data_IF_261893260762
#
_entry.id   IF_261893260762
#
_cell.length_a   1.000
_cell.length_b   1.000
_cell.length_c   1.000
_cell.angle_alpha   90.00
_cell.angle_beta   90.00
_cell.angle_gamma   90.00
#
_symmetry.space_group_name_H-M   'P 1'
#
loop_
_entity.id
_entity.type
_entity.pdbx_description
1 polymer ?
#
# COMPACT_ATOMS: atom_id res chain seq x y z
N UNK A 1 13.52 -16.33 14.38
CA UNK A 1 13.93 -14.99 13.34
C UNK A 1 14.33 -14.21 13.78
N UNK A 2 15.78 -13.62 12.76
CA UNK A 2 16.60 -12.56 12.96
C UNK A 2 15.87 -11.44 12.89
N UNK A 3 16.29 -10.92 13.90
CA UNK A 3 16.05 -8.90 14.02
C UNK A 3 17.35 -8.77 12.79
N UNK A 4 16.28 -8.32 11.63
CA UNK A 4 16.73 -7.09 10.97
C UNK A 4 17.38 -5.79 11.51
N UNK A 5 18.34 -5.98 12.63
CA UNK A 5 19.19 -5.24 12.83
C UNK A 5 19.29 -3.61 11.88
N UNK A 6 18.31 -2.00 12.27
CA UNK A 6 18.70 -1.32 11.82
C UNK A 6 20.24 -1.07 11.39
N UNK A 7 20.63 -1.00 10.37
CA UNK A 7 22.02 -0.72 9.87
C UNK A 7 22.74 0.31 10.25
N UNK A 8 23.43 -0.03 11.70
CA UNK A 8 23.95 0.65 11.94
C UNK A 8 24.97 1.86 11.90
N UNK A 9 24.36 3.02 12.58
CA UNK A 9 24.76 4.41 11.95
C UNK A 9 26.30 4.59 12.07
N UNK A 10 26.96 4.93 10.71
CA UNK A 10 28.57 5.25 10.69
C UNK A 10 28.94 5.74 12.13
N UNK A 11 30.38 5.78 12.88
CA UNK A 11 30.71 5.95 14.17
C UNK A 11 31.25 7.31 13.19
N UNK A 12 30.68 8.02 14.56
CA UNK A 12 30.91 9.77 14.35
C UNK A 12 32.07 10.30 15.11
N UNK A 13 32.78 10.46 14.77
CA UNK A 13 34.13 11.22 15.73
C UNK A 13 33.88 12.41 16.51
N UNK A 14 34.00 12.48 17.84
CA UNK A 14 33.52 13.64 18.95
C UNK A 14 34.35 14.59 18.48
N UNK A 15 33.51 15.84 18.31
CA UNK A 15 34.24 17.31 17.58
C UNK A 15 36.00 17.90 18.81
N UNK A 16 35.09 17.15 19.85
CA UNK A 16 36.42 17.59 21.33
C UNK A 16 38.02 17.14 20.33
N UNK A 17 37.84 15.63 19.75
CA UNK A 17 38.78 15.20 19.48
C UNK A 17 39.29 15.37 17.98
N UNK A 18 38.28 15.64 17.58
CA UNK A 18 38.46 15.93 15.60
C UNK A 18 39.59 17.14 15.80
N UNK A 19 38.63 18.08 16.54
CA UNK A 19 39.39 19.77 16.66
C UNK A 19 41.18 19.50 17.06
N UNK A 20 41.68 18.86 17.65
CA UNK A 20 42.86 18.08 17.90
C UNK A 20 43.82 17.52 17.01
N UNK A 21 43.32 17.55 15.62
CA UNK A 21 43.68 16.91 14.49
C UNK A 21 44.27 17.75 13.64
N UNK A 22 45.22 17.51 12.76
CA UNK A 22 45.80 18.73 11.82
C UNK A 22 44.50 19.28 10.76
N UNK A 23 44.77 20.36 10.31
CA UNK A 23 43.83 21.28 9.81
C UNK A 23 43.68 20.22 8.79
N UNK A 24 44.52 19.89 7.91
CA UNK A 24 44.58 19.25 6.46
C UNK A 24 43.41 17.41 6.80
N UNK A 25 43.85 17.21 7.59
CA UNK A 25 42.87 15.79 8.12
C UNK A 25 41.22 16.49 8.47
N UNK A 26 41.35 17.51 9.14
CA UNK A 26 39.86 18.04 9.85
C UNK A 26 39.36 18.38 8.08
N UNK A 27 39.38 19.22 7.21
CA UNK A 27 39.27 19.27 5.93
C UNK A 27 38.81 18.18 4.92
N UNK A 28 39.36 17.30 5.55
CA UNK A 28 39.51 15.66 4.53
C UNK A 28 38.11 15.11 5.14
N UNK A 29 38.05 15.28 6.79
CA UNK A 29 37.16 14.41 7.15
C UNK A 29 35.57 15.23 6.91
N UNK A 30 35.60 16.73 6.42
CA UNK A 30 34.22 17.38 5.52
C UNK A 30 34.00 17.09 4.56
N UNK A 31 35.31 16.84 3.75
CA UNK A 31 35.51 16.73 2.35
C UNK A 31 34.47 14.70 2.23
N UNK A 32 35.08 13.71 2.92
CA UNK A 32 34.71 12.84 3.16
C UNK A 32 32.92 12.96 3.59
N UNK A 33 32.64 13.65 4.61
CA UNK A 33 31.17 13.83 5.00
C UNK A 33 30.37 14.09 4.00
N UNK A 34 30.68 15.21 3.30
CA UNK A 34 29.96 15.50 1.86
C UNK A 34 30.10 14.83 0.45
N UNK A 35 31.27 14.12 0.53
CA UNK A 35 30.79 12.75 -0.38
C UNK A 35 29.77 11.96 -0.22
N UNK A 36 29.88 11.76 1.05
CA UNK A 36 28.86 10.61 1.84
C UNK A 36 27.13 10.82 1.51
N UNK A 37 26.88 12.64 1.97
CA UNK A 37 25.53 12.43 1.27
C UNK A 37 25.41 12.77 -0.07
N UNK A 38 26.78 12.98 -0.76
CA UNK A 38 26.16 13.37 -2.07
C UNK A 38 25.92 11.97 -3.02
N UNK A 39 26.45 10.97 -2.60
CA UNK A 39 26.28 9.05 -2.64
C UNK A 39 25.16 8.30 -2.30
N UNK A 40 24.19 9.22 -0.97
CA UNK A 40 23.19 8.76 -0.67
C UNK A 40 22.08 9.81 -2.00
N UNK A 41 22.35 11.01 -1.75
CA UNK A 41 21.63 11.56 -2.93
C UNK A 41 21.87 10.63 -4.65
N UNK A 42 22.28 10.52 -5.20
CA UNK A 42 22.71 9.73 -6.13
C UNK A 42 22.51 8.38 -6.31
N UNK A 43 22.39 7.40 -5.04
CA UNK A 43 21.41 6.80 -4.77
C UNK A 43 19.93 6.71 -5.13
N UNK A 44 19.22 7.71 -4.43
CA UNK A 44 17.67 8.35 -4.46
C UNK A 44 17.61 8.88 -5.71
N UNK A 45 18.34 9.71 -6.78
CA UNK A 45 18.41 9.76 -8.03
C UNK A 45 18.44 8.96 -9.01
N UNK A 46 18.73 7.12 -8.69
CA UNK A 46 18.95 6.15 -9.56
C UNK A 46 17.69 6.21 -10.18
N UNK A 47 17.03 6.60 -11.80
CA UNK A 47 16.66 5.83 -12.64
C UNK A 47 15.96 4.73 -12.58
N UNK A 48 14.62 4.31 -12.85
CA UNK A 48 14.61 2.72 -13.35
C UNK A 48 15.38 2.44 -14.41
N UNK A 49 16.25 3.07 -14.82
CA UNK A 49 16.65 2.54 -16.58
C UNK A 49 17.94 2.55 -15.99
N UNK A 50 18.62 2.86 -14.62
CA UNK A 50 20.03 2.38 -14.28
C UNK A 50 20.60 1.12 -14.21
N UNK A 51 21.80 0.13 -14.75
CA UNK A 51 21.85 -0.96 -14.93
C UNK A 51 22.23 -1.37 -13.41
N UNK A 52 21.92 -3.24 -13.00
CA UNK A 52 22.24 -3.40 -11.90
C UNK A 52 23.65 -3.55 -11.29
N UNK A 53 24.23 -3.50 -12.00
CA UNK A 53 26.01 -2.82 -12.01
C UNK A 53 26.35 -1.15 -11.91
N UNK A 54 25.54 -1.11 -12.46
CA UNK A 54 25.26 1.10 -11.98
C UNK A 54 25.11 0.97 -10.15
N UNK A 55 23.81 0.49 -9.81
CA UNK A 55 23.97 0.00 -8.33
C UNK A 55 24.83 -0.55 -7.74
N UNK A 56 25.43 -1.12 -8.72
CA UNK A 56 26.82 -2.43 -7.08
C UNK A 56 27.69 -1.49 -7.18
N UNK A 57 27.98 0.00 -8.08
CA UNK A 57 28.93 0.36 -8.72
C UNK A 57 28.91 1.79 -7.60
N UNK A 58 27.77 2.48 -7.55
CA UNK A 58 27.61 3.61 -6.73
C UNK A 58 27.98 3.08 -5.13
N UNK A 59 26.98 1.54 -4.76
CA UNK A 59 26.93 1.43 -3.61
C UNK A 59 28.53 0.85 -3.65
N UNK A 60 29.09 0.32 -3.89
CA UNK A 60 30.73 0.02 -3.48
C UNK A 60 31.70 1.42 -3.61
N UNK A 61 31.31 2.27 -4.64
CA UNK A 61 32.01 3.38 -4.17
C UNK A 61 31.68 4.43 -3.11
N UNK A 62 30.51 4.12 -2.68
CA UNK A 62 29.44 5.08 -1.49
C UNK A 62 30.78 4.23 0.18
N UNK A 63 30.95 2.72 0.14
CA UNK A 63 31.53 1.71 0.74
C UNK A 63 33.20 2.16 1.01
N UNK A 64 33.55 2.47 -0.06
CA UNK A 64 34.78 2.76 -0.07
C UNK A 64 35.20 3.87 0.39
N UNK A 65 34.12 5.42 0.03
CA UNK A 65 34.39 6.42 0.69
C UNK A 65 34.25 6.03 2.17
N UNK A 66 33.91 5.61 3.05
CA UNK A 66 33.18 5.38 4.19
C UNK A 66 34.80 4.66 4.86
N UNK A 67 35.21 3.36 3.82
CA UNK A 67 36.85 3.10 4.34
C UNK A 67 37.55 4.21 4.39
N UNK A 68 37.86 5.13 3.54
CA UNK A 68 38.93 6.07 3.52
C UNK A 68 38.52 7.30 4.43
N UNK A 69 37.37 7.48 4.76
CA UNK A 69 36.75 8.54 6.58
C UNK A 69 37.47 7.32 7.17
N UNK A 70 37.23 6.35 7.38
CA UNK A 70 37.75 5.78 8.65
C UNK A 70 39.38 5.33 8.46
N UNK A 71 40.45 5.71 7.67
CA UNK A 71 41.43 5.57 7.83
C UNK A 71 41.93 7.36 8.17
N UNK A 72 41.34 8.25 7.45
CA UNK A 72 41.65 9.01 7.88
C UNK A 72 41.20 9.58 9.58
N UNK A 73 40.17 9.05 9.99
CA UNK A 73 40.03 9.03 11.82
C UNK A 73 41.23 8.83 12.28
N UNK A 74 41.70 7.26 11.64
CA UNK A 74 43.11 6.67 12.22
C UNK A 74 43.85 7.25 12.62
N UNK A 75 44.35 7.82 10.91
CA UNK A 75 45.48 8.79 11.05
C UNK A 75 45.62 10.10 11.85
N UNK A 76 44.71 10.44 11.69
CA UNK A 76 44.57 11.49 12.85
C UNK A 76 44.40 11.44 14.79
N UNK A 77 43.95 10.64 14.82
CA UNK A 77 44.26 9.93 16.23
C UNK A 77 45.66 9.34 16.63
N UNK A 78 45.99 8.91 15.40
CA UNK A 78 47.53 8.35 15.32
C UNK A 78 48.43 9.50 15.48
N UNK A 79 48.27 10.77 14.55
CA UNK A 79 49.05 12.04 14.46
C UNK A 79 48.96 12.37 16.20
N UNK A 80 47.46 12.86 16.29
CA UNK A 80 47.46 13.61 17.89
C UNK A 80 48.10 12.60 18.93
N UNK A 81 48.24 11.53 19.14
CA UNK A 81 48.86 10.44 19.90
C UNK A 81 50.38 10.88 19.80
N UNK A 82 50.78 11.20 18.89
CA UNK A 82 52.58 11.08 18.78
C UNK A 82 52.76 12.73 18.86
N UNK A 83 51.67 13.56 19.09
CA UNK A 83 51.75 14.86 19.47
C UNK A 83 51.89 15.15 21.01
N UNK A 84 50.79 14.15 21.80
CA UNK A 84 50.70 14.03 22.73
C UNK A 84 49.20 14.76 23.37
N UNK A 85 48.65 15.32 22.67
CA UNK A 85 47.58 15.91 22.83
C UNK A 85 46.21 15.06 23.15
N UNK A 86 46.46 13.71 22.81
CA UNK A 86 45.07 12.27 23.60
C UNK A 86 46.55 11.61 24.45
N UNK A 87 46.18 10.96 25.70
CA UNK A 87 46.09 9.77 26.11
C UNK A 87 46.23 8.59 25.34
N UNK A 88 47.25 7.57 25.64
CA UNK A 88 46.89 6.48 25.42
C UNK A 88 45.49 5.42 25.13
N UNK A 89 44.62 5.94 26.48
CA UNK A 89 43.81 5.34 27.09
C UNK A 89 42.43 5.86 26.22
N UNK A 90 42.40 7.49 25.74
CA UNK A 90 41.65 7.91 24.87
C UNK A 90 41.66 7.74 23.63
N UNK A 91 42.58 7.39 23.07
CA UNK A 91 43.20 6.50 21.25
C UNK A 91 42.63 5.35 21.44
N UNK A 92 42.79 4.89 22.71
CA UNK A 92 42.30 3.07 22.38
C UNK A 92 41.05 3.19 22.34
N UNK A 93 39.86 3.84 23.27
CA UNK A 93 38.46 4.40 23.07
C UNK A 93 37.51 4.28 22.10
N UNK A 94 38.65 5.84 21.79
CA UNK A 94 37.79 6.52 20.35
C UNK A 94 38.07 5.52 19.18
N UNK A 95 39.74 5.19 19.24
CA UNK A 95 39.48 4.22 17.79
C UNK A 95 38.93 2.97 17.56
N UNK A 96 38.76 2.40 18.57
CA UNK A 96 38.00 0.73 18.58
C UNK A 96 36.66 0.98 17.79
N UNK A 97 35.18 1.59 18.30
CA UNK A 97 34.55 1.69 16.99
C UNK A 97 34.71 1.78 15.39
N UNK A 98 35.49 2.43 14.84
CA UNK A 98 36.35 2.43 14.17
C UNK A 98 37.04 1.06 13.27
N UNK A 99 37.83 0.41 14.39
CA UNK A 99 38.01 -0.79 13.79
C UNK A 99 37.10 -1.94 13.64
N UNK A 100 36.41 -2.09 14.26
CA UNK A 100 35.21 -2.55 14.17
C UNK A 100 34.29 -2.39 13.05
N UNK A 101 34.58 -1.23 12.58
CA UNK A 101 33.45 -1.17 11.49
C UNK A 101 34.69 -1.20 9.96
N UNK A 102 35.15 -1.05 9.98
CA UNK A 102 36.79 -1.43 9.07
C UNK A 102 36.83 -2.71 8.77
N UNK A 103 36.85 -3.42 9.77
CA UNK A 103 36.51 -4.93 9.28
C UNK A 103 35.24 -5.30 9.08
N UNK A 104 34.29 -4.93 9.61
CA UNK A 104 32.95 -5.12 8.47
C UNK A 104 32.53 -4.95 7.11
N UNK A 105 32.83 -3.65 7.00
CA UNK A 105 33.35 -2.76 5.82
C UNK A 105 33.66 -3.79 4.84
N UNK A 106 35.64 -3.60 5.00
CA UNK A 106 36.43 -4.05 4.31
C UNK A 106 36.02 -5.79 3.79
N UNK A 107 35.39 -6.71 4.51
CA UNK A 107 34.85 -7.86 4.61
C UNK A 107 33.63 -7.71 3.37
N UNK A 108 32.67 -7.33 3.83
CA UNK A 108 31.50 -6.99 3.18
C UNK A 108 32.23 -6.37 1.61
N UNK A 109 32.83 -5.13 1.35
CA UNK A 109 33.15 -4.83 0.10
C UNK A 109 34.04 -5.84 -1.37
N UNK A 110 34.95 -6.93 0.01
CA UNK A 110 35.35 -8.01 -0.90
C UNK A 110 34.31 -8.83 -1.14
N UNK A 111 33.31 -9.43 -0.24
CA UNK A 111 32.87 -10.50 -0.43
C UNK A 111 31.69 -9.62 -1.46
N UNK A 112 31.15 -8.80 -1.79
CA UNK A 112 30.65 -8.18 -2.53
C UNK A 112 31.47 -7.87 -4.45
N UNK A 113 32.31 -7.59 -4.26
CA UNK A 113 33.36 -7.52 -5.77
C UNK A 113 33.52 -9.06 -5.79
N UNK A 114 33.77 -10.45 -5.05
CA UNK A 114 33.93 -11.45 -5.57
C UNK A 114 33.21 -11.94 -5.81
N UNK A 115 31.51 -11.55 -5.34
CA UNK A 115 30.38 -11.93 -5.86
C UNK A 115 29.60 -11.17 -6.70
N UNK A 116 30.21 -10.28 -7.24
CA UNK A 116 29.15 -9.31 -8.43
C UNK A 116 29.25 -9.83 -9.78
N UNK A 117 30.06 -10.71 -10.46
CA UNK A 117 29.48 -11.45 -11.62
C UNK A 117 27.72 -12.00 -11.41
N UNK A 118 28.56 -12.87 -10.30
CA UNK A 118 26.99 -13.89 -9.81
C UNK A 118 26.21 -13.40 -9.73
N UNK A 119 25.95 -12.07 -8.90
CA UNK A 119 24.77 -11.19 -8.41
C UNK A 119 23.91 -10.90 -9.52
N UNK A 120 25.42 -9.73 -10.61
CA UNK A 120 24.45 -9.25 -11.93
C UNK A 120 23.85 -10.29 -12.73
N UNK A 121 24.52 -11.16 -12.90
CA UNK A 121 24.02 -12.68 -13.52
C UNK A 121 22.58 -12.74 -13.41
N UNK A 122 22.17 -13.58 -11.89
CA UNK A 122 21.39 -13.72 -11.27
C UNK A 122 20.71 -13.17 -11.55
N UNK A 123 20.48 -11.22 -10.91
CA UNK A 123 19.53 -10.39 -11.16
C UNK A 123 18.99 -10.02 -12.39
N UNK A 124 19.94 -9.94 -13.35
CA UNK A 124 19.79 -10.04 -14.82
C UNK A 124 18.82 -11.15 -15.31
N UNK A 125 19.50 -12.26 -15.14
CA UNK A 125 18.55 -13.33 -15.22
C UNK A 125 17.30 -13.50 -15.00
N UNK A 126 16.78 -13.17 -13.62
CA UNK A 126 15.69 -12.89 -13.20
C UNK A 126 14.82 -11.88 -13.75
N UNK A 127 15.14 -10.61 -13.68
CA UNK A 127 14.89 -9.62 -14.43
C UNK A 127 14.72 -9.86 -15.61
N UNK A 128 15.79 -10.75 -16.52
CA UNK A 128 15.56 -11.35 -18.36
C UNK A 128 13.95 -11.95 -18.06
N UNK A 129 14.12 -12.92 -17.43
CA UNK A 129 13.03 -14.00 -17.26
C UNK A 129 12.15 -13.05 -16.95
N UNK A 130 11.57 -11.86 -16.17
CA UNK A 130 10.50 -11.16 -16.05
C UNK A 130 10.31 -10.26 -17.55
N UNK A 131 11.15 -9.81 -18.02
CA UNK A 131 11.01 -9.26 -19.18
C UNK A 131 10.81 -10.04 -20.78
N UNK A 132 11.01 -11.44 -20.45
CA UNK A 132 10.60 -12.23 -21.30
C UNK A 132 9.57 -12.78 -21.37
N UNK A 133 8.89 -13.10 -20.27
CA UNK A 133 7.27 -12.81 -20.72
C UNK A 133 6.57 -11.62 -20.56
N UNK A 134 7.44 -10.24 -21.18
CA UNK A 134 7.19 -8.99 -21.30
C UNK A 134 7.48 -8.48 -22.51
N UNK A 135 7.56 -9.28 -23.90
CA UNK A 135 7.83 -8.56 -24.89
C UNK A 135 7.02 -7.81 -25.71
N UNK A 136 7.01 -6.73 -25.15
CA UNK A 136 6.40 -5.24 -25.71
C UNK A 136 6.84 -3.86 -25.03
N UNK A 137 7.04 -3.18 -26.11
CA UNK A 137 7.74 -1.73 -25.65
C UNK A 137 7.87 -1.17 -24.03
N UNK A 138 8.69 -0.81 -23.56
CA UNK A 138 8.96 -0.11 -21.97
C UNK A 138 8.18 0.56 -22.09
N UNK A 139 6.66 0.17 -21.65
CA UNK A 139 5.72 0.79 -21.65
C UNK A 139 5.24 0.95 -19.44
N UNK A 140 4.00 1.57 -19.54
CA UNK A 140 2.89 1.68 -17.90
C UNK A 140 2.84 0.56 -17.60
N UNK A 141 3.18 -0.82 -18.10
CA UNK A 141 2.40 -1.97 -17.41
C UNK A 141 3.35 -2.39 -16.36
N UNK A 142 4.09 -2.13 -15.76
CA UNK A 142 5.10 -2.33 -14.57
C UNK A 142 4.86 -1.60 -13.39
N UNK A 143 4.50 -0.12 -13.67
CA UNK A 143 4.25 0.09 -12.76
C UNK A 143 2.52 -0.18 -12.42
N UNK A 144 1.65 -0.44 -13.33
CA UNK A 144 0.38 -1.59 -13.41
C UNK A 144 0.22 -2.60 -12.89
N UNK A 145 1.25 -3.37 -13.09
CA UNK A 145 1.04 -4.70 -12.61
C UNK A 145 1.41 -4.62 -10.90
N UNK A 146 2.11 -4.05 -10.48
CA UNK A 146 2.41 -3.87 -9.15
C UNK A 146 1.23 -3.00 -8.38
N UNK A 147 0.84 -2.10 -9.34
CA UNK A 147 -0.30 -1.22 -8.26
C UNK A 147 -1.78 -2.02 -8.30
N UNK A 148 -1.76 -3.14 -9.37
CA UNK A 148 -2.82 -4.68 -9.19
C UNK A 148 -2.80 -5.39 -8.08
N UNK A 149 -1.24 -5.80 -7.72
CA UNK A 149 -0.93 -6.70 -6.95
C UNK A 149 -0.81 -6.25 -5.47
N UNK A 150 -0.85 -4.86 -5.32
CA UNK A 150 -1.06 -4.51 -3.85
C UNK A 150 -2.44 -4.06 -3.35
N UNK A 151 -3.12 -3.17 -4.33
CA UNK A 151 -4.78 -2.79 -4.14
C UNK A 151 -5.60 -3.81 -4.59
N UNK A 152 -5.37 -4.99 -5.10
CA UNK A 152 -6.38 -5.43 -5.43
C UNK A 152 -6.42 -6.66 -3.89
N UNK A 153 -5.52 -7.10 -3.37
CA UNK A 153 -5.52 -7.81 -2.35
C UNK A 153 -5.81 -7.19 -0.70
N UNK A 154 -5.56 -5.48 -1.09
CA UNK A 154 -5.66 -5.21 0.41
C UNK A 154 -7.46 -4.62 0.00
N UNK A 155 -7.79 -4.32 -1.42
CA UNK A 155 -9.43 -4.48 -1.13
C UNK A 155 -10.10 -5.79 -0.74
N UNK A 156 -9.91 -6.34 -1.64
CA UNK A 156 -10.55 -8.06 -1.85
C UNK A 156 -10.41 -8.75 -1.11
N UNK A 157 -8.74 -8.43 -0.32
CA UNK A 157 -8.46 -9.72 0.85
C UNK A 157 -8.68 -9.08 2.13
N UNK A 158 -9.91 -7.98 2.91
CA UNK A 158 -10.04 -7.54 3.84
C UNK A 158 -10.24 -8.49 5.04
N UNK A 159 -10.04 -9.76 4.76
CA UNK A 159 -9.82 -10.63 5.90
C UNK A 159 -8.79 -10.24 6.71
N UNK A 160 -8.52 -9.73 7.74
CA UNK A 160 -8.63 -9.60 9.34
C UNK A 160 -7.08 -10.07 9.26
N UNK A 161 -6.15 -9.75 8.58
CA UNK A 161 -4.36 -9.34 9.42
C UNK A 161 -3.30 -8.63 8.82
N UNK A 162 -4.12 -7.66 7.79
CA UNK A 162 -3.28 -6.50 7.57
C UNK A 162 -2.36 -5.42 8.57
N UNK A 163 -1.21 -5.48 8.61
CA UNK A 163 -0.25 -5.00 9.55
C UNK A 163 -0.14 -3.39 8.96
N UNK A 164 -1.25 -2.76 9.29
CA UNK A 164 -1.40 -1.61 8.91
C UNK A 164 -1.15 -0.54 10.20
N UNK A 165 -1.28 0.97 10.23
CA UNK A 165 -1.17 1.83 11.64
C UNK A 165 -2.52 1.21 12.35
N UNK A 166 -1.79 1.27 13.77
CA UNK A 166 -2.79 1.21 14.79
C UNK A 166 -3.73 2.23 14.53
N UNK A 167 -5.05 1.19 14.29
CA UNK A 167 -6.15 1.26 13.81
C UNK A 167 -7.21 0.47 15.14
N UNK A 168 -7.96 1.58 15.43
CA UNK A 168 -9.15 1.51 16.86
C UNK A 168 -10.38 0.53 15.97
N UNK A 169 -10.44 -0.46 15.97
CA UNK A 169 -11.33 -1.63 15.34
C UNK A 169 -12.61 -1.06 16.41
N UNK A 170 -12.69 -1.49 17.11
CA UNK A 170 -13.69 -1.67 18.20
C UNK A 170 -14.03 -0.47 18.32
N UNK A 171 -13.48 1.27 18.59
CA UNK A 171 -13.93 1.78 18.47
C UNK A 171 -14.68 2.61 16.78
N UNK A 172 -13.83 2.27 15.58
CA UNK A 172 -14.89 2.34 14.41
C UNK A 172 -16.19 1.77 14.07
N UNK A 173 -16.27 0.15 14.85
CA UNK A 173 -17.39 -0.43 14.97
C UNK A 173 -18.47 0.17 15.72
N UNK A 174 -18.18 0.74 16.90
CA UNK A 174 -18.56 1.60 17.47
C UNK A 174 -19.32 2.66 17.17
N UNK A 175 -18.56 3.62 16.11
CA UNK A 175 -18.88 4.96 15.79
C UNK A 175 -19.40 4.50 14.42
N UNK A 176 -19.52 3.27 13.44
CA UNK A 176 -20.48 2.89 12.42
C UNK A 176 -21.58 2.33 13.49
N UNK A 177 -22.02 1.92 13.98
CA UNK A 177 -23.33 1.50 14.72
C UNK A 177 -24.00 2.68 15.62
N UNK A 178 -23.34 3.77 15.95
CA UNK A 178 -23.71 4.93 16.45
C UNK A 178 -24.79 5.60 15.26
N UNK A 179 -23.91 5.99 14.48
CA UNK A 179 -23.92 6.58 12.52
C UNK A 179 -25.15 5.47 12.63
N UNK A 180 -25.36 4.48 12.20
CA UNK A 180 -26.58 4.46 11.60
C UNK A 180 -27.91 3.94 12.09
N UNK A 181 -27.67 4.05 13.46
CA UNK A 181 -29.16 4.28 14.46
C UNK A 181 -28.81 3.24 15.26
N UNK A 182 -28.03 1.59 15.35
CA UNK A 182 -28.03 0.53 15.74
C UNK A 182 -28.17 0.46 16.75
N UNK A 183 -27.94 1.44 17.79
CA UNK A 183 -28.40 1.31 19.12
C UNK A 183 -29.22 1.34 19.72
N UNK A 184 -30.39 2.34 19.19
CA UNK A 184 -31.13 2.90 19.31
C UNK A 184 -32.15 2.04 19.06
N UNK A 185 -31.92 1.09 18.01
CA UNK A 185 -32.94 0.34 17.11
C UNK A 185 -32.55 -1.25 17.60
N UNK A 186 -31.73 -1.36 17.84
CA UNK A 186 -31.48 -3.15 18.36
C UNK A 186 -31.02 -2.81 19.73
N UNK A 187 -32.02 -3.86 20.84
CA UNK A 187 -31.50 -4.44 21.62
C UNK A 187 -29.45 -4.47 22.33
N UNK A 188 -29.29 -4.50 23.59
CA UNK A 188 -27.83 -4.43 23.69
C UNK A 188 -27.54 -6.56 23.49
N UNK A 189 -26.56 -6.63 22.80
CA UNK A 189 -26.15 -8.35 22.33
C UNK A 189 -26.73 -7.99 21.04
N UNK A 190 -27.17 -7.68 20.25
CA UNK A 190 -27.45 -7.74 19.47
C UNK A 190 -26.96 -6.22 18.13
N UNK A 191 -27.22 -6.96 16.42
CA UNK A 191 -27.16 -5.93 15.83
C UNK A 191 -27.60 -5.80 14.51
N UNK A 192 -27.62 -4.69 13.44
CA UNK A 192 -28.44 -4.98 11.80
C UNK A 192 -27.08 -5.39 10.71
N UNK A 193 -28.12 -6.48 10.51
CA UNK A 193 -27.19 -6.18 9.10
C UNK A 193 -28.36 -5.34 7.51
N UNK A 194 -27.48 -5.04 7.09
CA UNK A 194 -28.03 -3.63 6.06
C UNK A 194 -28.39 -4.55 4.93
N UNK A 195 -27.48 -5.32 4.36
CA UNK A 195 -27.97 -5.95 3.23
C UNK A 195 -29.49 -7.16 3.16
N UNK A 196 -29.01 -7.74 4.72
CA UNK A 196 -30.33 -8.92 5.00
C UNK A 196 -31.50 -8.11 5.79
N UNK A 197 -31.24 -7.25 5.84
CA UNK A 197 -32.50 -6.48 6.68
C UNK A 197 -32.97 -6.99 8.40
N UNK A 198 -31.81 -7.58 8.60
CA UNK A 198 -32.33 -8.31 9.46
C UNK A 198 -30.96 -8.61 11.11
N UNK A 199 -31.99 -8.43 12.24
CA UNK A 199 -31.13 -8.49 13.60
C UNK A 199 -30.74 -9.89 13.68
N UNK A 200 -28.80 -10.17 14.12
CA UNK A 200 -28.18 -10.56 14.73
C UNK A 200 -28.03 -10.81 16.07
N UNK A 201 -27.00 -11.66 16.70
CA UNK A 201 -26.21 -11.31 17.80
C UNK A 201 -25.11 -10.56 17.28
N UNK A 202 -24.30 -10.37 17.74
CA UNK A 202 -23.48 -8.89 17.98
C UNK A 202 -22.14 -9.70 17.67
N UNK A 203 -21.97 -11.05 17.75
CA UNK A 203 -20.79 -11.38 17.26
C UNK A 203 -20.52 -11.98 15.65
N UNK A 204 -21.85 -11.87 15.29
CA UNK A 204 -21.85 -12.32 13.86
C UNK A 204 -22.49 -11.32 13.01
N UNK A 205 -22.14 -9.92 13.39
CA UNK A 205 -22.01 -8.33 12.52
C UNK A 205 -20.67 -7.98 12.80
N UNK A 206 -20.26 -7.47 11.73
CA UNK A 206 -19.35 -7.04 11.07
C UNK A 206 -19.32 -5.37 11.07
N UNK A 207 -18.36 -4.55 10.94
CA UNK A 207 -18.83 -2.84 10.33
C UNK A 207 -17.37 -2.94 9.11
N UNK A 208 -18.16 -3.67 8.32
CA UNK A 208 -17.15 -3.51 6.87
C UNK A 208 -16.60 -2.13 6.29
N UNK A 209 -15.08 -2.73 5.92
CA UNK A 209 -14.60 -1.11 5.69
C UNK A 209 -14.86 -1.03 3.92
N UNK A 210 -15.87 -0.24 3.53
CA UNK A 210 -15.22 0.46 1.84
C UNK A 210 -14.42 1.00 1.53
N UNK A 211 -13.87 1.70 1.89
CA UNK A 211 -12.43 1.99 1.71
C UNK A 211 -11.48 1.34 2.52
N UNK A 212 -10.41 0.20 2.31
CA UNK A 212 -9.56 -0.48 3.15
C UNK A 212 -8.97 0.46 4.06
N UNK A 213 -9.08 0.24 5.25
CA UNK A 213 -7.83 0.72 6.12
C UNK A 213 -6.29 0.57 6.25
N UNK A 214 -6.03 -0.03 5.49
CA UNK A 214 -4.61 -0.64 5.23
C UNK A 214 -4.04 0.94 4.14
N UNK A 215 -4.96 1.63 3.60
CA UNK A 215 -4.39 2.91 2.83
C UNK A 215 -3.56 3.58 3.60
N UNK A 216 -2.35 4.55 3.00
CA UNK A 216 -1.78 5.31 3.66
C UNK A 216 -2.30 6.93 3.60
N UNK A 217 -2.21 7.70 4.35
CA UNK A 217 -2.93 8.88 4.28
C UNK A 217 -3.06 9.63 2.67
N UNK A 218 -1.61 9.50 2.62
CA UNK A 218 -1.23 9.82 0.72
C UNK A 218 -2.24 9.99 -0.04
N UNK A 219 -2.49 8.10 -0.15
CA UNK A 219 -3.15 7.44 -0.93
C UNK A 219 -4.38 7.86 -0.87
N UNK A 220 -5.44 7.85 0.35
CA UNK A 220 -6.50 8.33 0.42
C UNK A 220 -6.66 10.02 -0.02
N UNK A 221 -6.16 10.11 0.18
CA UNK A 221 -5.90 11.63 -0.65
C UNK A 221 -5.71 11.84 -1.82
N UNK A 222 -4.44 11.31 -2.65
CA UNK A 222 -4.43 11.41 -3.76
C UNK A 222 -5.82 10.34 -4.23
N UNK A 223 -6.47 9.85 -4.03
CA UNK A 223 -7.42 8.40 -4.40
C UNK A 223 -8.90 9.29 -4.41
N UNK A 224 -8.96 9.97 -3.36
CA UNK A 224 -10.78 10.48 -2.61
C UNK A 224 -10.24 11.79 -3.04
N UNK A 225 -9.45 12.59 -3.26
CA UNK A 225 -8.87 14.10 -3.33
C UNK A 225 -9.53 14.89 -1.66
N UNK A 226 -9.54 13.66 -0.72
CA UNK A 226 -9.90 14.51 0.83
C UNK A 226 -8.47 13.64 1.79
N UNK A 227 -8.38 14.36 2.59
CA UNK A 227 -7.45 13.73 4.27
C UNK A 227 -7.23 13.03 4.94
N UNK A 228 -6.70 12.54 5.64
CA UNK A 228 -6.72 11.07 6.36
C UNK A 228 -7.93 10.79 7.12
N UNK A 229 -8.64 11.40 7.57
CA UNK A 229 -9.97 11.75 8.22
C UNK A 229 -10.78 10.40 8.08
N UNK A 230 -10.63 10.41 6.98
CA UNK A 230 -11.94 9.38 5.56
C UNK A 230 -11.61 7.94 6.25
N UNK A 231 -10.90 7.62 6.85
CA UNK A 231 -10.58 6.16 7.19
C UNK A 231 -11.52 5.93 8.09
N UNK A 232 -11.40 6.30 9.26
CA UNK A 232 -12.47 6.22 10.41
C UNK A 232 -13.61 7.00 10.02
N UNK A 233 -13.59 7.36 9.67
CA UNK A 233 -15.66 8.21 9.09
C UNK A 233 -16.17 7.15 9.08
N UNK A 234 -17.42 7.15 10.13
CA UNK A 234 -18.06 5.75 9.99
C UNK A 234 -19.03 5.82 8.75
N UNK A 235 -19.32 6.54 7.64
CA UNK A 235 -19.51 6.66 6.51
C UNK A 235 -18.86 6.10 5.31
N UNK A 236 -17.90 5.59 6.25
CA UNK A 236 -16.79 4.36 5.53
C UNK A 236 -17.20 3.18 5.76
N UNK A 237 -17.74 3.09 6.74
CA UNK A 237 -18.30 1.59 7.34
C UNK A 237 -19.84 1.29 6.50
N UNK A 238 -20.67 -0.37 7.38
CA UNK A 238 -21.39 -0.30 6.77
C UNK A 238 -21.74 -2.22 7.49
N UNK A 239 -22.57 -2.07 8.39
CA UNK A 239 -22.87 -3.28 9.25
C UNK A 239 -23.44 -4.35 8.57
N UNK A 240 -23.06 -5.88 8.33
CA UNK A 240 -22.96 -6.68 7.66
C UNK A 240 -23.37 -7.71 8.86
N UNK A 241 -23.69 -8.91 7.73
CA UNK A 241 -23.10 -10.29 8.50
C UNK A 241 -22.17 -10.76 8.10
N UNK A 242 -21.46 -11.40 9.42
CA UNK A 242 -20.30 -12.15 8.81
C UNK A 242 -20.03 -12.62 7.23
N UNK A 243 -20.77 -13.50 7.38
CA UNK A 243 -20.73 -14.41 5.80
C UNK A 243 -21.24 -13.30 4.42
N UNK A 244 -21.98 -12.83 4.74
CA UNK A 244 -22.42 -11.24 3.53
C UNK A 244 -20.89 -10.09 3.83
N UNK A 245 -20.57 -9.75 4.93
CA UNK A 245 -18.99 -9.24 4.68
C UNK A 245 -18.09 -10.03 4.21
N UNK A 246 -18.18 -11.15 4.28
CA UNK A 246 -16.85 -12.30 4.02
C UNK A 246 -17.53 -12.22 1.64
N UNK A 247 -18.39 -12.29 1.62
CA UNK A 247 -18.63 -12.44 0.10
C UNK A 247 -18.52 -10.66 -0.56
N UNK A 248 -18.70 -9.33 0.29
CA UNK A 248 -18.66 -8.44 -0.26
C UNK A 248 -17.22 -8.14 0.01
N UNK A 249 -16.27 -8.69 1.16
CA UNK A 249 -14.61 -8.35 0.83
C UNK A 249 -14.23 -9.50 -0.35
N UNK A 250 -14.73 -10.37 -0.59
CA UNK A 250 -14.25 -11.47 -1.86
C UNK A 250 -14.46 -10.82 -3.14
N UNK A 251 -15.44 -9.77 -3.62
CA UNK A 251 -15.85 -8.90 -4.43
C UNK A 251 -16.60 -10.01 -5.20
N UNK A 252 -17.21 -11.00 -4.55
CA UNK A 252 -18.34 -11.57 -5.05
C UNK A 252 -19.74 -10.76 -4.86
N UNK A 253 -20.11 -10.03 -4.08
CA UNK A 253 -20.66 -8.91 -4.38
C UNK A 253 -20.84 -7.40 -3.92
N UNK A 254 -21.58 -6.69 -4.83
CA UNK A 254 -20.86 -4.91 -4.33
C UNK A 254 -22.64 -4.54 -4.17
N UNK A 255 -22.39 -3.64 -3.38
CA UNK A 255 -23.42 -2.19 -3.24
C UNK A 255 -23.32 -1.10 -4.05
N UNK A 256 -24.95 -0.66 -4.57
CA UNK A 256 -24.79 -0.23 -5.81
C UNK A 256 -26.03 0.41 -6.00
N UNK A 257 -26.03 1.94 -6.22
CA UNK A 257 -27.52 2.70 -6.28
C UNK A 257 -28.54 1.82 -6.86
N UNK A 258 -29.97 1.99 -6.41
CA UNK A 258 -31.11 1.51 -7.54
C UNK A 258 -31.40 1.88 -8.52
N UNK A 259 -31.85 1.74 -9.93
CA UNK A 259 -31.50 2.09 -11.00
C UNK A 259 -32.56 3.69 -10.92
N UNK A 260 -32.30 4.55 -11.87
CA UNK A 260 -33.35 5.34 -11.94
C UNK A 260 -32.58 6.94 -11.24
N UNK A 261 -33.71 7.70 -11.10
CA UNK A 261 -32.78 9.18 -10.31
C UNK A 261 -32.16 9.05 -9.08
N UNK A 262 -31.27 9.65 -8.35
CA UNK A 262 -30.85 9.37 -6.99
C UNK A 262 -31.84 9.95 -6.12
N UNK A 263 -31.97 9.65 -5.07
CA UNK A 263 -32.78 10.00 -4.12
C UNK A 263 -32.08 10.45 -2.90
N UNK A 264 -33.19 11.37 -2.15
CA UNK A 264 -32.43 11.62 -0.98
C UNK A 264 -33.11 11.08 -0.45
N UNK A 265 -32.90 10.35 1.09
CA UNK A 265 -31.61 9.51 1.46
C UNK A 265 -31.45 8.48 -0.57
N UNK A 266 -30.07 8.66 -0.12
CA UNK A 266 -30.34 7.89 -1.88
C UNK A 266 -30.53 5.72 -1.09
N UNK A 267 -31.04 5.22 -2.43
CA UNK A 267 -31.45 3.95 -2.30
C UNK A 267 -30.55 2.83 -2.31
N UNK A 268 -29.92 2.02 -1.96
CA UNK A 268 -29.12 1.05 -2.41
C UNK A 268 -29.16 -0.19 -2.65
N UNK A 269 -28.76 -0.87 -3.92
CA UNK A 269 -28.91 -2.51 -3.65
C UNK A 269 -27.82 -3.06 -3.53
N UNK A 270 -28.11 -4.44 -3.39
CA UNK A 270 -26.84 -5.36 -3.39
C UNK A 270 -27.05 -6.40 -5.25
N UNK A 271 -25.93 -6.45 -5.24
CA UNK A 271 -26.12 -7.04 -6.60
C UNK A 271 -24.74 -8.10 -6.33
N UNK A 272 -24.90 -8.90 -7.29
CA UNK A 272 -24.25 -10.55 -7.55
C UNK A 272 -23.38 -10.21 -8.61
N UNK A 273 -22.12 -10.53 -8.51
CA UNK A 273 -21.06 -10.16 -9.56
C UNK A 273 -20.48 -11.26 -10.06
N UNK A 274 -20.73 -12.65 -9.24
CA UNK A 274 -20.19 -14.18 -9.50
C UNK A 274 -21.35 -14.95 -9.39
N UNK A 275 -21.82 -15.21 -10.96
CA UNK A 275 -22.75 -16.23 -10.77
C UNK A 275 -22.47 -17.11 -10.83
N UNK A 276 -21.53 -18.01 -10.88
CA UNK A 276 -21.63 -19.38 -10.55
C UNK A 276 -21.77 -19.54 -8.77
N UNK A 277 -21.68 -18.77 -8.29
CA UNK A 277 -22.13 -19.41 -6.66
C UNK A 277 -23.43 -18.72 -6.39
N UNK A 278 -24.43 -17.98 -7.03
CA UNK A 278 -25.25 -17.82 -7.42
C UNK A 278 -26.89 -18.83 -6.15
N UNK A 279 -26.39 -19.96 -6.24
CA UNK A 279 -26.88 -21.34 -5.66
C UNK A 279 -26.07 -21.65 -4.48
N UNK A 280 -25.64 -20.94 -4.01
CA UNK A 280 -24.32 -21.10 -2.70
C UNK A 280 -25.20 -20.61 -1.74
N UNK A 281 -25.68 -21.40 -0.58
CA UNK A 281 -26.27 -20.76 1.02
C UNK A 281 -25.28 -19.84 1.65
N UNK A 282 -26.46 -18.59 1.80
CA UNK A 282 -25.73 -17.85 2.04
C UNK A 282 -26.02 -17.31 3.88
N UNK A 283 -26.91 -18.65 4.51
CA UNK A 283 -28.02 -18.54 5.66
C UNK A 283 -29.10 -19.07 5.63
N UNK A 284 -29.76 -18.89 6.73
CA UNK A 284 -30.86 -19.66 6.90
C UNK A 284 -31.51 -17.97 7.76
N UNK A 285 -33.15 -18.06 7.25
CA UNK A 285 -33.95 -17.19 7.44
C UNK A 285 -34.90 -17.87 7.89
N UNK A 286 -35.74 -17.64 8.66
CA UNK A 286 -37.20 -18.30 9.33
C UNK A 286 -37.32 -19.73 9.07
N UNK A 287 -36.20 -20.72 9.10
CA UNK A 287 -35.97 -22.37 9.00
C UNK A 287 -36.01 -22.46 7.26
N UNK A 288 -36.07 -21.36 6.28
CA UNK A 288 -35.57 -21.47 5.56
C UNK A 288 -34.17 -21.77 4.59
N UNK A 289 -33.51 -22.17 3.66
CA UNK A 289 -32.43 -21.67 3.72
C UNK A 289 -32.35 -20.92 2.25
N UNK A 290 -31.39 -20.06 2.81
CA UNK A 290 -31.38 -18.35 1.89
C UNK A 290 -30.10 -18.95 1.09
N UNK A 291 -29.99 -18.17 -0.37
CA UNK A 291 -28.92 -18.68 -1.20
C UNK A 291 -28.50 -17.01 -2.05
N UNK A 292 -27.67 -16.89 -2.64
CA UNK A 292 -26.89 -15.79 -3.07
C UNK A 292 -27.84 -15.54 -3.67
N UNK A 293 -28.18 -15.36 -4.64
CA UNK A 293 -29.44 -14.87 -6.06
C UNK A 293 -30.83 -14.20 -5.29
N UNK A 294 -30.72 -14.80 -3.73
CA UNK A 294 -32.01 -14.31 -2.78
C UNK A 294 -31.79 -12.88 -2.37
N UNK A 295 -30.65 -12.20 -2.58
CA UNK A 295 -30.06 -10.93 -1.98
C UNK A 295 -29.41 -10.37 -3.34
N UNK A 296 -29.64 -10.63 -4.91
CA UNK A 296 -29.36 -10.21 -5.92
C UNK A 296 -30.36 -9.31 -6.09
N UNK A 297 -29.77 -7.73 -6.20
CA UNK A 297 -30.56 -6.72 -6.69
C UNK A 297 -31.65 -6.25 -5.74
N UNK A 298 -31.38 -6.73 -4.32
CA UNK A 298 -32.38 -6.28 -3.06
C UNK A 298 -32.09 -5.38 -2.67
N UNK A 299 -33.15 -4.27 -2.50
CA UNK A 299 -33.01 -2.85 -1.45
C UNK A 299 -32.16 -3.57 -0.33
N UNK A 300 -31.14 -2.52 0.29
CA UNK A 300 -30.77 -2.61 1.67
C UNK A 300 -31.60 -1.43 2.28
N UNK A 301 -31.59 -2.28 3.81
CA UNK A 301 -32.57 -2.08 4.42
C UNK A 301 -31.73 -0.99 5.72
N UNK A 302 -31.68 0.49 5.67
CA UNK A 302 -31.68 1.12 7.11
C UNK A 302 -32.47 1.66 7.73
N UNK A 303 -31.57 1.22 8.74
CA UNK A 303 -33.03 1.83 10.52
C UNK A 303 -33.02 3.59 10.41
N UNK A 304 -31.96 3.77 9.90
CA UNK A 304 -32.10 5.69 9.99
C UNK A 304 -31.81 6.14 8.31
N UNK A 305 -32.14 7.53 8.17
CA UNK A 305 -31.86 7.98 7.05
C UNK A 305 -30.47 8.66 6.73
N UNK A 306 -29.23 7.58 7.79
CA UNK A 306 -27.79 7.99 7.30
C UNK A 306 -27.73 6.61 6.23
N UNK A 307 -26.59 7.29 5.05
CA UNK A 307 -26.08 6.39 4.26
C UNK A 307 -24.51 6.22 4.28
N UNK A 308 -24.10 4.81 3.50
CA UNK A 308 -22.77 5.11 3.22
C UNK A 308 -22.51 6.46 2.48
N UNK A 309 -21.05 6.96 2.86
CA UNK A 309 -20.48 7.72 1.77
C UNK A 309 -20.12 7.15 0.02
N UNK A 310 -21.00 7.78 -0.81
CA UNK A 310 -20.83 7.50 -2.19
C UNK A 310 -19.78 7.04 -2.69
N UNK A 311 -18.69 7.85 -2.74
CA UNK A 311 -17.00 7.76 -3.25
C UNK A 311 -17.20 6.46 -2.93
N UNK A 312 -16.80 5.92 -1.44
CA UNK A 312 -16.33 4.76 -0.70
C UNK A 312 -17.06 3.28 -1.64
N UNK A 313 -18.37 3.40 -1.62
CA UNK A 313 -19.11 2.60 -2.33
C UNK A 313 -18.89 2.26 -4.11
N UNK A 314 -18.88 3.92 -4.77
CA UNK A 314 -18.12 3.21 -5.89
C UNK A 314 -16.35 2.93 -6.24
N UNK A 315 -15.77 3.20 -5.07
CA UNK A 315 -14.66 2.50 -5.44
C UNK A 315 -14.53 1.10 -5.14
N UNK A 316 -15.36 0.79 -4.01
CA UNK A 316 -15.22 -0.72 -3.77
C UNK A 316 -16.22 -1.44 -4.80
N UNK A 317 -17.10 -0.57 -5.57
CA UNK A 317 -17.69 -1.11 -6.69
C UNK A 317 -16.99 -1.25 -8.20
N UNK A 318 -16.45 -0.54 -8.41
CA UNK A 318 -14.97 -0.65 -9.24
C UNK A 318 -14.11 -1.48 -9.10
N UNK A 319 -13.40 -2.01 -7.54
CA UNK A 319 -12.54 -2.78 -7.73
C UNK A 319 -12.80 -4.24 -7.89
N UNK A 320 -14.42 -3.99 -6.91
CA UNK A 320 -14.89 -5.82 -7.14
C UNK A 320 -14.73 -6.14 -8.91
N UNK A 321 -15.44 -5.20 -9.42
CA UNK A 321 -15.84 -4.97 -11.02
C UNK A 321 -15.09 -5.70 -11.53
N UNK A 322 -13.64 -4.94 -11.52
CA UNK A 322 -12.70 -5.36 -12.15
C UNK A 322 -11.89 -6.28 -11.92
N UNK A 323 -12.14 -6.97 -10.23
CA UNK A 323 -11.07 -8.46 -10.41
C UNK A 323 -12.77 -9.47 -10.68
N UNK A 324 -14.07 -9.44 -10.91
CA UNK A 324 -15.07 -10.28 -11.25
C UNK A 324 -14.46 -10.27 -12.80
N UNK A 325 -14.04 -9.43 -13.91
CA UNK A 325 -13.94 -9.01 -15.35
C UNK A 325 -12.72 -9.67 -15.22
N UNK A 326 -11.36 -9.78 -14.34
CA UNK A 326 -10.35 -10.45 -14.80
C UNK A 326 -10.15 -11.67 -14.07
N UNK A 327 -11.24 -12.45 -13.37
CA UNK A 327 -11.34 -13.95 -13.53
C UNK A 327 -12.37 -14.31 -14.54
N UNK A 328 -12.70 -13.74 -15.58
CA UNK A 328 -13.39 -13.87 -16.57
C UNK A 328 -14.51 -14.49 -16.34
N UNK A 329 -15.26 -13.51 -15.81
CA UNK A 329 -16.76 -13.03 -15.54
C UNK A 329 -17.80 -12.98 -16.60
N UNK A 330 -19.01 -13.78 -16.93
CA UNK A 330 -19.46 -14.08 -18.14
C UNK A 330 -19.63 -12.69 -18.80
N UNK A 331 -19.99 -12.34 -19.99
CA UNK A 331 -20.36 -11.40 -20.98
C UNK A 331 -21.61 -10.56 -20.20
N UNK A 332 -22.48 -11.59 -19.74
CA UNK A 332 -24.08 -11.37 -19.41
C UNK A 332 -23.59 -10.73 -17.96
N UNK A 333 -22.49 -10.87 -16.84
CA UNK A 333 -22.51 -9.86 -16.25
C UNK A 333 -21.95 -8.88 -16.53
N UNK A 334 -20.82 -8.60 -17.42
CA UNK A 334 -20.31 -7.81 -18.27
C UNK A 334 -21.65 -6.40 -18.98
N UNK A 335 -21.94 -7.15 -19.75
CA UNK A 335 -23.20 -6.26 -20.55
C UNK A 335 -24.49 -5.98 -19.01
N UNK A 336 -24.28 -6.77 -18.43
CA UNK A 336 -25.59 -6.29 -17.12
C UNK A 336 -25.19 -4.74 -16.62
N UNK A 337 -23.86 -5.13 -16.37
CA UNK A 337 -23.13 -3.55 -15.57
C UNK A 337 -22.68 -2.52 -16.42
N UNK A 338 -22.39 -3.08 -17.69
CA UNK A 338 -21.87 -2.09 -18.58
C UNK A 338 -22.96 -0.94 -19.66
N UNK A 339 -24.39 -1.96 -19.88
CA UNK A 339 -26.01 -1.73 -20.19
C UNK A 339 -26.74 -0.40 -19.39
N UNK A 340 -26.93 -1.17 -17.96
CA UNK A 340 -27.30 -0.51 -17.33
C UNK A 340 -26.50 0.78 -16.56
N UNK A 341 -26.91 1.61 -15.79
CA UNK A 341 -26.51 2.97 -15.89
C UNK A 341 -26.13 2.52 -13.96
N UNK A 342 -25.44 1.71 -13.94
CA UNK A 342 -25.38 1.15 -12.40
C UNK A 342 -24.84 1.99 -11.84
N UNK A 343 -24.43 2.98 -11.99
CA UNK A 343 -24.14 4.73 -10.94
C UNK A 343 -24.12 5.90 -12.09
N UNK A 344 -25.55 5.93 -11.51
CA UNK A 344 -26.20 6.98 -12.43
C UNK A 344 -25.96 8.64 -11.86
N UNK A 345 -25.43 8.50 -10.77
CA UNK A 345 -25.13 10.19 -10.47
C UNK A 345 -23.88 10.21 -10.58
N UNK A 346 -23.32 11.89 -11.50
CA UNK A 346 -22.14 12.34 -12.02
C UNK A 346 -21.71 13.05 -10.29
N UNK A 347 -20.55 12.82 -10.33
CA UNK A 347 -19.51 13.82 -8.82
C UNK A 347 -18.14 13.22 -8.98
N UNK A 348 -17.74 14.07 -8.26
CA UNK A 348 -16.28 13.51 -8.05
C UNK A 348 -15.79 12.49 -7.13
N UNK A 349 -15.63 11.69 -7.80
CA UNK A 349 -15.56 9.73 -6.81
C UNK A 349 -14.36 9.52 -6.39
N UNK A 350 -13.48 10.11 -7.35
CA UNK A 350 -12.50 9.45 -7.81
C UNK A 350 -11.16 10.01 -8.64
N UNK A 351 -9.80 9.95 -8.22
CA UNK A 351 -9.06 11.15 -9.60
C UNK A 351 -9.04 9.91 -10.68
N UNK A 352 -8.99 10.43 -11.88
CA UNK A 352 -9.23 9.97 -13.17
C UNK A 352 -8.22 9.20 -13.24
N UNK A 353 -7.25 9.39 -12.99
CA UNK A 353 -5.56 8.67 -13.60
C UNK A 353 -5.52 7.33 -13.03
N UNK A 354 -5.67 7.84 -11.76
CA UNK A 354 -5.89 6.46 -10.78
C UNK A 354 -6.61 5.32 -11.45
N UNK A 355 -8.06 6.13 -11.28
CA UNK A 355 -9.16 5.07 -12.21
C UNK A 355 -8.75 4.07 -13.18
N UNK A 356 -8.30 4.94 -14.49
CA UNK A 356 -7.77 4.75 -15.57
C UNK A 356 -6.32 3.44 -15.29
N UNK A 357 -5.40 3.74 -14.33
CA UNK A 357 -4.49 3.15 -14.01
C UNK A 357 -5.13 1.77 -14.07
N UNK A 358 -5.82 1.85 -12.90
CA UNK A 358 -6.36 0.96 -12.06
C UNK A 358 -7.08 0.04 -13.32
N UNK A 359 -7.99 0.42 -14.05
CA UNK A 359 -8.66 -0.54 -15.18
C UNK A 359 -7.38 -1.31 -16.02
N UNK A 360 -6.76 -0.56 -16.45
CA UNK A 360 -5.84 -1.07 -17.06
C UNK A 360 -4.86 -2.37 -16.43
N UNK A 361 -4.44 -1.94 -14.91
CA UNK A 361 -3.84 -2.65 -14.14
C UNK A 361 -4.88 -4.43 -13.97
N UNK A 362 -5.74 -4.27 -13.20
CA UNK A 362 -6.36 -4.85 -12.86
C UNK A 362 -7.24 -6.16 -13.90
N UNK A 363 -7.90 -5.46 -15.08
CA UNK A 363 -8.43 -5.99 -15.87
C UNK A 363 -7.76 -6.20 -16.94
N UNK A 364 -6.82 -5.34 -17.70
CA UNK A 364 -5.94 -5.36 -18.56
C UNK A 364 -7.02 -4.94 -20.01
N UNK A 365 -8.24 -4.35 -19.47
CA UNK A 365 -8.98 -3.52 -20.31
C UNK A 365 -9.31 -2.09 -19.34
N UNK A 366 -9.84 -1.22 -20.69
CA UNK A 366 -10.43 0.22 -20.59
C UNK A 366 -11.73 -0.43 -19.74
N UNK A 367 -12.05 1.13 -18.70
CA UNK A 367 -13.37 0.84 -18.09
C UNK A 367 -14.37 1.68 -18.81
N UNK A 368 -15.80 1.46 -18.87
CA UNK A 368 -16.58 1.87 -20.06
C UNK A 368 -17.16 3.59 -19.35
N UNK A 369 -17.04 4.34 -20.65
CA UNK A 369 -17.04 5.64 -20.64
C UNK A 369 -17.91 6.25 -19.39
N UNK A 370 -19.05 5.16 -19.27
CA UNK A 370 -20.15 5.62 -18.27
C UNK A 370 -19.37 5.51 -16.69
N UNK A 371 -18.73 4.63 -16.66
CA UNK A 371 -18.16 4.54 -15.21
C UNK A 371 -17.18 5.71 -14.79
N UNK A 372 -16.02 6.41 -16.09
CA UNK A 372 -15.31 7.28 -16.42
C UNK A 372 -15.92 8.75 -16.06
N UNK A 373 -17.00 8.80 -16.82
CA UNK A 373 -17.77 10.47 -17.49
C UNK A 373 -17.74 10.56 -16.24
N UNK A 374 -17.83 12.22 -16.30
CA UNK A 374 -19.08 13.05 -15.23
C UNK A 374 -18.59 11.92 -13.44
N UNK A 375 -17.96 11.06 -13.67
CA UNK A 375 -17.87 10.55 -12.12
C UNK A 375 -16.06 10.67 -11.55
N UNK A 376 -15.74 11.58 -11.76
CA UNK A 376 -14.06 11.56 -11.93
C UNK A 376 -13.17 12.82 -11.69
N UNK A 377 -12.09 13.20 -11.04
CA UNK A 377 -11.76 14.81 -10.89
C UNK A 377 -10.50 14.44 -11.50
N UNK A 378 -9.32 15.41 -11.89
CA UNK A 378 -8.38 16.06 -12.77
C UNK A 378 -7.81 16.00 -11.64
N UNK A 379 -6.83 15.61 -11.08
CA UNK A 379 -5.66 16.52 -10.00
C UNK A 379 -4.55 17.15 -11.07
N UNK A 380 -5.25 18.75 -10.51
CA UNK A 380 -4.38 19.61 -11.45
C UNK A 380 -3.01 19.77 -11.11
N UNK A 381 -2.42 20.23 -12.31
CA UNK A 381 -1.04 19.96 -12.10
C UNK A 381 0.16 19.80 -10.91
N UNK A 382 0.04 18.53 -10.42
CA UNK A 382 1.11 18.49 -9.49
C UNK A 382 1.67 17.49 -9.63
N UNK A 383 2.78 17.04 -11.12
CA UNK A 383 3.10 16.11 -11.67
C UNK A 383 4.95 16.18 -10.69
N UNK A 384 4.94 16.59 -9.98
CA UNK A 384 6.20 16.14 -8.90
C UNK A 384 5.38 15.17 -7.79
N UNK A 385 4.83 15.92 -7.30
CA UNK A 385 4.10 14.92 -5.96
C UNK A 385 3.44 13.56 -6.35
N UNK A 386 2.60 13.14 -7.67
CA UNK A 386 2.10 11.97 -8.45
C UNK A 386 3.38 10.78 -8.21
N UNK A 387 4.74 11.23 -8.84
CA UNK A 387 5.09 10.30 -9.12
C UNK A 387 5.71 9.66 -7.28
N UNK A 388 6.05 10.59 -6.60
CA UNK A 388 6.53 10.35 -5.17
C UNK A 388 5.29 9.61 -4.28
N UNK A 389 4.12 9.38 -4.40
CA UNK A 389 2.80 9.43 -4.14
C UNK A 389 2.37 7.61 -4.91
N UNK A 390 3.26 7.63 -5.63
CA UNK A 390 2.89 5.86 -6.86
C UNK A 390 4.21 5.05 -6.60
N UNK A 391 5.17 5.93 -6.55
CA UNK A 391 6.16 5.71 -5.58
C UNK A 391 6.22 4.43 -4.74
N UNK A 392 5.56 5.26 -3.76
CA UNK A 392 5.34 4.63 -1.84
C UNK A 392 4.53 3.43 -2.21
N UNK A 393 3.37 3.53 -2.63
CA UNK A 393 2.72 2.79 -3.17
C UNK A 393 2.81 1.59 -3.54
N UNK A 394 3.81 1.74 -5.06
CA UNK A 394 4.53 1.01 -5.22
C UNK A 394 5.65 0.16 -4.10
N UNK A 395 6.13 0.67 -3.24
CA UNK A 395 7.26 0.19 -2.54
C UNK A 395 6.23 -0.45 -1.29
N UNK A 396 5.34 -0.04 -0.43
CA UNK A 396 4.74 -0.61 0.40
C UNK A 396 3.28 -2.41 -0.41
N UNK A 397 3.34 -1.79 -2.00
CA UNK A 397 3.38 -3.12 -2.75
C UNK A 397 3.92 -4.52 -2.05
N UNK A 398 5.86 -4.07 -3.02
CA UNK A 398 6.41 -5.50 -2.68
C UNK A 398 6.74 -5.93 -1.26
N UNK A 399 6.57 -4.94 -0.68
CA UNK A 399 6.54 -5.70 1.12
C UNK A 399 5.35 -6.38 1.95
N UNK A 400 4.13 -5.72 0.97
CA UNK A 400 2.95 -6.79 0.83
C UNK A 400 3.24 -8.29 0.22
N UNK A 401 3.92 -8.28 -0.57
CA UNK A 401 4.08 -9.15 -1.50
C UNK A 401 4.68 -10.54 -0.71
N UNK A 402 6.05 -10.13 -0.07
CA UNK A 402 7.10 -10.12 0.30
C UNK A 402 6.54 -11.18 1.78
N UNK A 403 5.36 -10.34 2.52
CA UNK A 403 5.78 -10.97 3.82
C UNK A 403 4.23 -12.03 3.82
N UNK A 404 3.51 -12.00 2.06
CA UNK A 404 2.22 -13.27 2.19
C UNK A 404 3.12 -14.58 1.41
N UNK A 405 4.61 -14.60 1.52
CA UNK A 405 5.01 -15.66 0.49
C UNK A 405 5.99 -16.07 1.91
N UNK A 406 5.97 -15.83 2.97
CA UNK A 406 6.53 -16.09 4.03
C UNK A 406 5.50 -16.64 5.34
N UNK A 407 4.37 -17.05 4.95
CA UNK A 407 3.60 -17.55 5.15
C UNK A 407 2.86 -18.98 4.68
#
# INVERSE_FOLDING_TARGET
MSTLEKPAEPPVIPERISSLMAPSRQSALRTHKQRSVSAASRLSEMSVESTTSDILDVKLAAMENELEYIRCVRDGLNEARQTEKISHDAFQREIEPFLKSFRSLSSTIQALQARRPLIIEDINEEVSAQRQRIEGPVDQSLFEHAYRDAIIPRVLGASAKQKGPKFDQPKFKKDVYTYYGVNEHCRPGVGWCHVLGIILPHKNIKAAHLAPKSMASKEVSHLFGVGDEVLSDPRNGITLADNIELLFDQGTIAIVPMPGPMKSPTQWRCVVLDESKKENIIGTLGGSYMKLKDIDEKPLKFVSDHRPRRRYLYFRFIIAYLNAKSRGASDDVVKKIEATHFWPSAGEYLNRSTLVTLARCVSGSELPKSLVQDKTFDSGDTSTRDADAGTVLGADVRDAIIAMKSL
#
